data_IF_113020913912
#
_entry.id   IF_113020913912
#
_cell.length_a   1.000
_cell.length_b   1.000
_cell.length_c   1.000
_cell.angle_alpha   90.00
_cell.angle_beta   90.00
_cell.angle_gamma   90.00
#
_symmetry.space_group_name_H-M   'P 1'
#
loop_
_entity.id
_entity.type
_entity.pdbx_description
1 polymer ?
#
# COMPACT_ATOMS: atom_id res chain seq x y z
N UNK A 1 2.08 -0.59 5.03
CA UNK A 1 2.44 -0.25 3.97
C UNK A 1 3.61 -1.26 3.50
N UNK A 2 2.93 -1.91 1.97
CA UNK A 2 4.01 -3.15 1.68
C UNK A 2 4.88 -2.96 0.51
N UNK A 3 6.52 -2.90 0.84
CA UNK A 3 7.38 -2.19 -0.09
C UNK A 3 7.04 -2.93 -1.54
N UNK A 4 7.83 -2.21 -2.77
CA UNK A 4 7.99 -3.30 -3.96
C UNK A 4 8.45 -4.23 -4.12
N UNK A 5 8.54 -5.11 -4.90
CA UNK A 5 9.75 -6.13 -5.29
C UNK A 5 10.91 -5.53 -5.65
N UNK A 6 12.04 -5.78 -4.44
CA UNK A 6 13.20 -5.68 -6.00
C UNK A 6 14.15 -6.61 -5.37
N UNK A 7 15.42 -7.17 -6.52
CA UNK A 7 15.58 -7.95 -7.33
C UNK A 7 16.71 -7.86 -6.21
N UNK A 8 17.73 -6.96 -5.83
CA UNK A 8 18.23 -6.71 -4.69
C UNK A 8 17.73 -7.22 -3.06
N UNK A 9 18.38 -8.36 -2.69
CA UNK A 9 17.85 -8.78 -1.56
C UNK A 9 17.92 -8.10 -0.35
N UNK A 10 17.87 -7.11 -0.16
CA UNK A 10 17.53 -6.83 0.76
C UNK A 10 16.77 -7.46 2.01
N UNK A 11 16.69 -7.69 3.25
CA UNK A 11 16.03 -8.45 4.05
C UNK A 11 15.02 -7.46 4.52
N UNK A 12 13.95 -7.87 3.69
CA UNK A 12 12.52 -7.15 3.83
C UNK A 12 11.37 -8.32 4.75
N UNK A 13 10.90 -8.29 5.99
CA UNK A 13 10.58 -9.13 6.22
C UNK A 13 8.91 -9.62 5.92
N UNK A 14 8.04 -8.35 5.26
CA UNK A 14 7.06 -8.55 4.66
C UNK A 14 7.05 -9.02 3.41
N UNK A 15 7.86 -9.06 2.70
CA UNK A 15 8.18 -9.93 1.16
C UNK A 15 8.46 -11.35 1.60
N UNK A 16 9.54 -11.31 2.61
CA UNK A 16 9.97 -13.21 3.56
C UNK A 16 7.93 -13.59 3.71
N UNK A 17 7.43 -12.89 4.46
CA UNK A 17 6.37 -13.58 4.97
C UNK A 17 5.63 -13.58 3.47
N UNK A 18 5.35 -12.74 2.86
CA UNK A 18 4.40 -13.05 1.67
C UNK A 18 4.81 -13.84 0.55
N UNK A 19 6.34 -14.19 0.30
CA UNK A 19 6.81 -15.32 0.10
C UNK A 19 6.31 -16.51 0.36
N UNK A 20 6.95 -16.79 1.35
CA UNK A 20 6.32 -17.94 2.25
C UNK A 20 4.73 -18.79 2.42
N UNK A 21 3.84 -17.80 2.21
CA UNK A 21 2.77 -17.78 2.17
C UNK A 21 1.58 -17.93 1.41
N UNK A 22 2.86 -17.66 -0.05
CA UNK A 22 2.11 -17.68 -1.28
C UNK A 22 2.67 -18.88 -1.95
N UNK A 23 3.96 -18.96 -1.81
CA UNK A 23 4.70 -20.39 -2.16
C UNK A 23 4.39 -21.80 -1.36
N UNK A 24 4.47 -21.00 -0.35
CA UNK A 24 4.62 -22.57 0.50
C UNK A 24 3.36 -22.82 1.44
N UNK A 25 2.51 -21.98 1.90
CA UNK A 25 1.42 -22.39 2.32
C UNK A 25 0.40 -22.41 1.50
N UNK A 26 0.69 -21.89 0.30
CA UNK A 26 -0.35 -21.79 -0.91
C UNK A 26 -1.82 -21.26 -0.52
N UNK A 27 -1.46 -19.86 0.08
CA UNK A 27 -2.94 -19.11 0.87
C UNK A 27 -3.68 -19.07 -0.56
N UNK A 28 -5.17 -19.28 -0.47
CA UNK A 28 -5.82 -18.47 -1.40
C UNK A 28 -6.56 -17.06 -1.56
N UNK A 29 -6.04 -16.41 -0.83
CA UNK A 29 -6.83 -15.00 -0.36
C UNK A 29 -5.77 -14.24 0.11
N UNK A 30 -4.83 -12.95 -0.13
CA UNK A 30 -3.65 -12.42 0.02
C UNK A 30 -4.35 -10.57 0.49
N UNK A 31 -4.42 -10.65 1.49
CA UNK A 31 -5.25 -9.13 1.81
C UNK A 31 -4.68 -8.08 2.44
N UNK A 32 -4.67 -7.21 2.01
CA UNK A 32 -3.50 -5.59 2.62
C UNK A 32 -5.28 -4.63 3.30
N UNK A 33 -4.96 -4.65 4.39
CA UNK A 33 -5.82 -4.02 5.31
C UNK A 33 -5.31 -2.90 6.37
N UNK A 34 -5.57 -1.60 5.56
CA UNK A 34 -5.24 -0.28 6.60
C UNK A 34 -6.70 0.33 7.77
N UNK A 35 -6.07 1.14 8.21
CA UNK A 35 -7.89 1.50 9.29
C UNK A 35 -7.43 3.36 9.09
N UNK A 36 -8.95 3.83 9.70
CA UNK A 36 -8.79 4.60 9.87
C UNK A 36 -7.11 5.34 11.21
N UNK A 37 -7.47 6.37 11.21
CA UNK A 37 -6.54 7.33 12.27
C UNK A 37 -4.95 6.86 12.02
N UNK A 38 -4.24 6.62 11.15
CA UNK A 38 -3.56 5.99 10.89
C UNK A 38 -2.06 6.83 11.05
N UNK A 39 -1.62 6.80 12.12
CA UNK A 39 -0.01 7.58 12.29
C UNK A 39 0.68 7.52 11.58
N UNK A 40 1.17 6.30 10.82
CA UNK A 40 2.07 6.70 9.47
C UNK A 40 1.41 6.95 8.40
N UNK A 41 0.53 7.19 7.85
CA UNK A 41 -0.19 8.06 6.81
C UNK A 41 -0.17 9.59 7.36
N UNK A 42 -0.52 9.83 8.31
CA UNK A 42 -0.56 11.06 9.23
C UNK A 42 0.80 11.96 9.02
N UNK A 43 1.52 11.34 9.45
CA UNK A 43 3.23 11.76 9.47
C UNK A 43 3.78 11.52 8.01
N UNK A 44 3.07 10.59 6.90
CA UNK A 44 3.45 10.59 5.65
C UNK A 44 2.85 12.37 4.93
N UNK A 45 2.23 12.87 5.31
CA UNK A 45 0.61 13.59 4.78
C UNK A 45 1.18 14.75 5.20
N UNK A 46 1.85 15.10 6.86
CA UNK A 46 2.27 15.92 7.00
C UNK A 46 4.16 16.25 6.97
N UNK A 47 4.91 15.53 5.84
CA UNK A 47 5.84 15.88 5.28
C UNK A 47 5.76 16.63 5.01
N UNK A 48 6.81 17.48 4.32
CA UNK A 48 7.21 18.53 3.34
C UNK A 48 7.67 18.06 2.40
N UNK A 49 8.03 18.15 1.46
CA UNK A 49 8.69 18.28 -0.25
C UNK A 49 9.99 18.28 0.20
N UNK A 50 10.70 19.24 0.75
CA UNK A 50 11.97 19.22 0.91
C UNK A 50 12.78 18.36 1.61
N UNK A 51 12.37 17.53 2.65
CA UNK A 51 13.22 16.60 3.14
C UNK A 51 13.63 17.16 4.56
N UNK A 52 12.82 18.23 4.77
CA UNK A 52 13.40 18.60 6.48
C UNK A 52 13.28 17.75 7.58
N UNK A 53 12.33 16.87 7.34
CA UNK A 53 11.58 16.21 8.20
C UNK A 53 12.26 14.80 8.52
N UNK A 54 13.38 14.79 8.81
CA UNK A 54 14.43 13.72 9.20
C UNK A 54 14.16 13.34 10.93
N UNK A 55 13.38 12.16 11.06
CA UNK A 55 13.11 12.64 12.46
C UNK A 55 13.39 10.65 12.66
N UNK A 56 14.14 10.11 12.20
CA UNK A 56 14.36 9.16 12.19
C UNK A 56 15.12 8.15 11.50
N UNK A 57 15.74 7.07 11.98
CA UNK A 57 17.28 6.19 11.25
C UNK A 57 16.60 4.77 10.02
N UNK A 58 14.62 4.70 10.14
CA UNK A 58 14.26 3.53 9.62
C UNK A 58 12.77 3.63 9.27
N UNK A 59 12.17 4.49 9.87
CA UNK A 59 10.59 4.89 9.99
C UNK A 59 10.51 5.64 8.78
N UNK A 60 11.21 6.64 8.41
CA UNK A 60 11.49 7.65 7.37
C UNK A 60 11.66 6.74 6.02
N UNK A 61 12.20 6.15 5.65
CA UNK A 61 12.35 4.91 4.71
C UNK A 61 11.14 4.13 4.48
N UNK A 62 10.80 3.58 5.32
CA UNK A 62 9.16 3.00 5.63
C UNK A 62 8.29 3.86 5.12
N UNK A 63 8.16 4.84 5.84
CA UNK A 63 6.62 5.91 5.15
C UNK A 63 6.81 5.71 3.80
N UNK A 64 7.95 6.67 3.38
CA UNK A 64 8.33 7.09 2.00
C UNK A 64 8.14 5.85 1.12
N UNK A 65 7.67 4.52 1.33
CA UNK A 65 7.34 3.84 0.30
C UNK A 65 6.30 4.61 -0.29
N UNK A 66 5.19 4.85 0.31
CA UNK A 66 3.64 5.50 -0.04
C UNK A 66 3.89 7.14 -0.28
N UNK A 67 4.92 7.74 -0.46
CA UNK A 67 5.15 8.80 -1.22
C UNK A 67 4.19 9.64 -2.07
N UNK A 68 4.20 8.78 -3.18
CA UNK A 68 3.60 8.82 -4.57
C UNK A 68 1.97 8.64 -3.97
N UNK A 69 1.32 8.13 -2.93
CA UNK A 69 -0.32 7.74 -2.31
C UNK A 69 -0.12 9.73 -1.61
N UNK A 70 0.72 9.84 -0.70
CA UNK A 70 0.20 11.34 -0.53
C UNK A 70 0.23 12.36 -1.23
N UNK A 71 1.51 12.51 -2.43
CA UNK A 71 1.13 13.41 -3.34
C UNK A 71 0.23 13.73 -4.05
N UNK A 72 -0.65 12.15 -4.80
CA UNK A 72 -1.72 12.24 -5.41
C UNK A 72 -3.35 12.72 -4.53
N UNK A 73 -3.04 12.41 -3.42
CA UNK A 73 -4.03 12.68 -2.43
C UNK A 73 -4.15 14.03 -2.35
N UNK A 74 -2.94 15.25 -2.19
CA UNK A 74 -2.83 16.32 -1.66
C UNK A 74 -2.85 16.82 -2.96
N UNK A 75 -2.85 16.63 -3.95
CA UNK A 75 -2.95 17.11 -5.46
C UNK A 75 -4.82 16.91 -5.90
N UNK A 76 -5.23 15.73 -5.75
CA UNK A 76 -6.81 15.80 -5.88
C UNK A 76 -7.51 16.36 -4.68
N UNK A 77 -7.19 16.40 -3.39
CA UNK A 77 -8.02 17.35 -2.46
C UNK A 77 -7.24 17.68 -1.92
N UNK A 78 -6.59 19.16 -2.67
CA UNK A 78 -5.84 20.01 -1.93
C UNK A 78 -6.81 21.36 -1.33
N UNK A 79 -7.83 21.10 -1.21
CA UNK A 79 -9.27 22.13 -0.85
C UNK A 79 -9.61 21.30 0.54
N UNK A 80 -9.59 19.93 0.61
CA UNK A 80 -9.81 19.59 1.64
C UNK A 80 -9.35 19.89 2.84
N UNK A 81 -10.03 19.66 4.51
CA UNK A 81 -9.01 19.80 5.90
C UNK A 81 -8.16 18.75 5.54
N UNK A 82 -7.44 19.28 6.48
CA UNK A 82 -5.83 17.78 6.58
C UNK A 82 -6.52 16.32 6.71
N UNK A 83 -7.67 16.34 7.43
CA UNK A 83 -8.06 15.11 8.52
C UNK A 83 -8.76 13.97 7.16
N UNK A 84 -9.27 14.66 6.26
CA UNK A 84 -9.85 14.09 5.07
C UNK A 84 -9.06 13.94 4.20
N UNK A 85 -7.96 14.51 3.73
CA UNK A 85 -7.19 14.22 2.86
C UNK A 85 -6.35 13.00 3.82
N UNK A 86 -5.94 12.81 5.08
CA UNK A 86 -5.38 11.73 5.79
C UNK A 86 -6.07 10.67 5.19
N UNK A 87 -7.60 10.51 5.65
CA UNK A 87 -8.55 9.41 5.41
C UNK A 87 -8.68 9.07 3.91
N UNK A 88 -8.18 9.95 3.14
CA UNK A 88 -8.33 9.64 1.69
C UNK A 88 -6.93 8.78 1.24
N UNK A 89 -5.92 9.32 2.11
CA UNK A 89 -4.41 8.72 1.48
C UNK A 89 -4.18 7.40 2.61
N UNK A 90 -5.18 6.90 3.41
CA UNK A 90 -4.75 5.98 4.27
C UNK A 90 -5.79 4.49 2.74
N UNK A 91 -6.59 4.89 2.37
CA UNK A 91 -7.40 4.56 1.05
C UNK A 91 -6.21 3.92 -0.09
N UNK A 92 -5.64 5.03 -0.04
CA UNK A 92 -4.53 5.22 -1.40
C UNK A 92 -3.05 4.28 -1.18
N UNK A 93 -2.85 4.51 0.62
CA UNK A 93 -1.79 3.85 0.81
C UNK A 93 -1.64 1.83 1.06
N UNK A 94 -3.27 1.62 1.04
CA UNK A 94 -3.79 0.31 0.79
C UNK A 94 -3.95 -0.10 -0.71
N UNK A 95 -4.47 0.99 -1.76
CA UNK A 95 -3.76 0.51 -3.09
C UNK A 95 -2.37 0.97 -3.87
N UNK A 96 -1.53 1.68 -2.87
CA UNK A 96 -0.36 1.44 -3.32
C UNK A 96 0.34 0.03 -3.14
N UNK A 97 -0.19 -0.44 -2.01
CA UNK A 97 0.29 -1.40 -1.19
C UNK A 97 -0.23 -2.76 -1.97
N UNK A 98 -1.34 -2.56 -2.90
CA UNK A 98 -1.90 -3.95 -3.99
C UNK A 98 -0.80 -3.60 -4.81
N UNK A 99 -0.85 -2.60 -5.08
CA UNK A 99 0.32 -2.32 -6.34
C UNK A 99 1.94 -2.82 -6.08
N UNK A 100 1.87 -2.42 -5.19
CA UNK A 100 3.39 -3.13 -4.78
C UNK A 100 3.59 -4.80 -4.40
N UNK A 101 2.30 -5.31 -4.01
CA UNK A 101 1.95 -7.29 -3.91
C UNK A 101 1.85 -7.41 -5.23
N UNK A 102 1.17 -6.81 -6.59
CA UNK A 102 1.47 -7.39 -8.19
C UNK A 102 2.79 -7.28 -8.25
N UNK A 103 3.62 -6.45 -8.01
CA UNK A 103 5.22 -6.31 -8.68
C UNK A 103 6.01 -7.59 -8.59
N UNK A 104 5.65 -8.36 -7.20
CA UNK A 104 6.30 -9.73 -6.83
C UNK A 104 5.63 -10.79 -7.83
N UNK A 105 6.94 -11.10 -8.80
CA UNK A 105 6.23 -12.30 -9.57
C UNK A 105 5.93 -13.82 -9.13
N UNK A 106 5.98 -13.83 -7.69
CA UNK A 106 4.75 -14.96 -7.24
C UNK A 106 3.53 -14.36 -7.13
N UNK A 107 3.28 -13.65 -6.72
CA UNK A 107 2.06 -13.52 -6.09
C UNK A 107 0.84 -13.27 -7.93
N UNK A 108 1.68 -12.19 -8.68
CA UNK A 108 1.08 -11.90 -10.54
C UNK A 108 0.87 -13.40 -10.98
N UNK A 109 2.03 -14.16 -11.08
CA UNK A 109 1.92 -15.67 -11.37
C UNK A 109 0.70 -16.79 -10.67
N UNK A 110 0.50 -15.98 -9.57
CA UNK A 110 -0.51 -17.11 -8.51
C UNK A 110 -1.96 -16.60 -9.07
N UNK A 111 -1.97 -15.00 -9.49
CA UNK A 111 -3.59 -14.73 -9.83
C UNK A 111 -3.58 -14.52 -11.07
N UNK A 112 -2.84 -14.78 -12.06
CA UNK A 112 -3.01 -14.98 -13.40
C UNK A 112 -3.54 -16.61 -13.68
N UNK A 113 -2.79 -17.55 -12.51
CA UNK A 113 -3.45 -19.22 -12.40
C UNK A 113 -5.29 -19.01 -12.07
N UNK A 114 -5.38 -17.84 -11.31
CA UNK A 114 -6.43 -18.13 -10.81
C UNK A 114 -6.45 -18.76 -9.01
N UNK A 115 -4.85 -19.07 -8.83
CA UNK A 115 -4.92 -19.89 -7.43
C UNK A 115 -4.59 -18.53 -6.31
N UNK A 116 -5.04 -17.34 -6.78
CA UNK A 116 -4.59 -16.42 -5.36
C UNK A 116 -5.78 -15.18 -6.11
N UNK A 117 -6.16 -14.47 -4.56
CA UNK A 117 -7.07 -13.40 -5.20
C UNK A 117 -6.26 -12.47 -3.92
N UNK A 118 -6.45 -11.55 -4.33
CA UNK A 118 -6.16 -10.24 -3.68
C UNK A 118 -7.27 -8.97 -3.49
N UNK A 119 -7.45 -8.43 -2.19
CA UNK A 119 -8.07 -7.79 -1.68
C UNK A 119 -7.77 -6.70 -0.86
N UNK A 120 -8.16 -5.73 -0.65
CA UNK A 120 -8.27 -4.20 0.25
C UNK A 120 -9.13 -4.14 0.83
N UNK A 121 -8.91 -3.97 1.99
CA UNK A 121 -9.67 -3.86 3.16
C UNK A 121 -9.70 -2.45 4.00
N UNK A 122 -9.95 -1.53 4.31
CA UNK A 122 -9.99 -0.24 5.50
C UNK A 122 -11.20 -0.79 6.24
N UNK A 123 -10.52 -0.56 7.33
CA UNK A 123 -11.45 -0.70 8.98
C UNK A 123 -11.42 0.82 9.45
N UNK A 124 -12.53 0.95 9.90
CA UNK A 124 -12.92 2.92 10.41
C UNK A 124 -13.00 2.36 11.93
N UNK A 125 -12.42 2.67 12.65
CA UNK A 125 -12.11 2.32 14.24
C UNK A 125 -13.09 3.24 14.83
N UNK A 126 -14.18 4.50 14.12
CA UNK A 126 -14.44 5.80 15.04
C UNK A 126 -16.15 4.94 14.17
N UNK A 127 -16.73 4.75 13.05
CA UNK A 127 -17.86 4.74 12.19
C UNK A 127 -17.81 2.58 12.79
N UNK A 128 -16.97 1.91 13.43
CA UNK A 128 -16.87 0.98 13.19
C UNK A 128 -17.62 -0.01 11.75
N UNK A 129 -16.84 0.06 10.92
CA UNK A 129 -16.90 -0.39 9.28
C UNK A 129 -16.42 -0.83 9.11
N UNK A 130 -16.23 -1.79 7.94
CA UNK A 130 -15.08 -2.72 7.34
C UNK A 130 -15.45 -2.30 6.05
N UNK A 131 -14.58 -1.31 5.12
CA UNK A 131 -15.04 -1.89 3.38
C UNK A 131 -14.22 -2.56 2.82
N UNK A 132 -14.56 -3.58 1.73
CA UNK A 132 -12.92 -3.98 1.24
C UNK A 132 -13.18 -3.97 -0.21
N UNK A 133 -12.52 -4.22 -1.55
CA UNK A 133 -12.58 -4.14 -2.58
C UNK A 133 -11.46 -5.62 -3.49
N UNK A 134 -11.91 -5.76 -4.04
CA UNK A 134 -10.99 -6.73 -4.93
C UNK A 134 -9.89 -6.20 -6.10
N UNK A 135 -9.05 -6.56 -6.45
CA UNK A 135 -7.54 -6.25 -7.78
C UNK A 135 -7.89 -7.31 -8.49
N UNK A 136 -8.29 -6.72 -9.68
CA UNK A 136 -8.29 -7.39 -10.66
C UNK A 136 -7.09 -7.39 -11.91
N UNK A 137 -6.29 -8.45 -12.40
CA UNK A 137 -5.03 -8.09 -13.06
C UNK A 137 -5.12 -7.46 -14.34
N UNK A 138 -6.20 -7.18 -15.21
CA UNK A 138 -6.55 -5.88 -15.80
C UNK A 138 -6.29 -4.41 -15.16
N UNK A 139 -6.85 -4.17 -14.42
CA UNK A 139 -6.45 -2.60 -13.08
C UNK A 139 -4.79 -2.20 -13.36
N UNK A 140 -4.21 -3.13 -13.59
CA UNK A 140 -2.68 -2.60 -14.02
C UNK A 140 -2.49 -1.76 -15.45
N UNK A 141 -2.97 -2.42 -16.36
CA UNK A 141 -3.10 -2.15 -17.61
C UNK A 141 -3.21 -0.12 -17.49
N UNK A 142 -3.83 0.28 -16.67
CA UNK A 142 -3.69 1.64 -16.54
C UNK A 142 -2.16 2.30 -16.01
N UNK A 143 -1.68 1.58 -15.11
CA UNK A 143 -0.33 2.00 -14.12
C UNK A 143 0.98 2.13 -14.63
N UNK A 144 1.21 1.52 -16.27
CA UNK A 144 2.29 1.72 -17.07
C UNK A 144 2.38 2.79 -17.28
N UNK A 145 1.47 3.56 -17.56
CA UNK A 145 1.59 5.48 -17.85
C UNK A 145 2.21 6.03 -17.09
N UNK A 146 2.66 5.80 -15.46
CA UNK A 146 3.07 6.54 -14.53
C UNK A 146 4.61 6.20 -13.92
N UNK A 147 5.42 5.28 -14.64
CA UNK A 147 6.56 4.63 -14.37
C UNK A 147 7.37 5.54 -15.31
#
# INVERSE_FOLDING_TARGET
MVPPYSSEKACSSAASAMEFAVLFLKVKHLVVIGHSQCGAVRALMGMEDDGSNAFSEFIEDWVLISKGASKKVKDMHRSSPFEEQCTSCEKEVINTSLLNCLSYPFVRQRMASGELTLHGGYYDFINNQFESWDVDLSCTSSLDKFQ
#
